data_IF_107467989146
#
_entry.id   IF_107467989146
#
_cell.length_a   1.000
_cell.length_b   1.000
_cell.length_c   1.000
_cell.angle_alpha   90.00
_cell.angle_beta   90.00
_cell.angle_gamma   90.00
#
_symmetry.space_group_name_H-M   'P 1'
#
loop_
_entity.id
_entity.type
_entity.pdbx_description
1 polymer ?
#
# COMPACT_ATOMS: atom_id res chain seq x y z
N UNK A 1 18.93 7.01 9.95
CA UNK A 1 18.09 6.26 8.77
C UNK A 1 17.19 5.54 9.11
N UNK A 2 16.50 4.55 10.16
CA UNK A 2 15.64 4.00 10.96
C UNK A 2 13.90 4.38 10.86
N UNK A 3 13.89 5.78 11.26
CA UNK A 3 12.51 6.00 11.86
C UNK A 3 11.94 6.18 10.11
N UNK A 4 12.59 6.50 9.12
CA UNK A 4 12.13 7.44 7.76
C UNK A 4 11.41 6.36 7.11
N UNK A 5 12.08 4.50 7.02
CA UNK A 5 11.37 3.40 6.73
C UNK A 5 10.56 3.38 7.92
N UNK A 6 10.49 3.37 8.70
CA UNK A 6 9.73 3.05 9.54
C UNK A 6 7.74 3.87 9.17
N UNK A 7 8.44 4.99 8.69
CA UNK A 7 6.92 5.98 8.27
C UNK A 7 6.38 5.92 6.93
N UNK A 8 7.26 5.03 6.16
CA UNK A 8 6.85 4.85 4.89
C UNK A 8 6.47 3.32 4.73
N UNK A 9 6.96 2.58 5.38
CA UNK A 9 6.37 1.31 5.57
C UNK A 9 4.64 1.51 6.36
N UNK A 10 4.78 2.46 7.67
CA UNK A 10 3.11 2.58 8.00
C UNK A 10 2.55 3.03 7.07
N UNK A 11 2.66 4.22 6.17
CA UNK A 11 2.05 4.98 4.89
C UNK A 11 1.44 3.71 4.19
N UNK A 12 2.57 2.98 4.05
CA UNK A 12 1.73 2.07 3.09
C UNK A 12 1.24 1.06 3.27
N UNK A 13 1.30 0.67 4.61
CA UNK A 13 0.04 -0.60 5.48
C UNK A 13 -1.08 0.30 5.68
N UNK A 14 -1.35 1.17 5.72
CA UNK A 14 -2.36 1.96 5.96
C UNK A 14 -3.07 1.97 4.43
N UNK A 15 -2.69 2.77 3.60
CA UNK A 15 -3.19 2.59 2.02
C UNK A 15 -3.51 1.36 1.72
N UNK A 16 -2.77 0.38 2.08
CA UNK A 16 -3.13 -1.33 1.28
C UNK A 16 -4.18 -1.85 2.44
N UNK A 17 -4.41 -1.84 3.66
CA UNK A 17 -5.09 -2.22 4.27
C UNK A 17 -7.20 -1.22 3.87
N UNK A 18 -6.74 0.04 3.46
CA UNK A 18 -8.06 1.03 2.75
C UNK A 18 -8.48 0.63 1.70
N UNK A 19 -7.33 -0.12 1.00
CA UNK A 19 -7.43 -0.58 -0.73
C UNK A 19 -8.26 -1.79 -0.63
N UNK A 20 -7.76 -2.50 0.16
CA UNK A 20 -8.46 -4.44 0.46
C UNK A 20 -9.87 -3.88 0.95
N UNK A 21 -10.12 -3.49 1.93
CA UNK A 21 -11.80 -2.82 2.33
C UNK A 21 -12.16 -2.37 1.47
N UNK A 22 -11.58 -1.47 0.70
CA UNK A 22 -12.67 -0.93 -0.59
C UNK A 22 -12.79 -2.41 -1.66
N UNK A 23 -11.70 -3.20 -1.91
CA UNK A 23 -12.42 -4.06 -2.08
C UNK A 23 -13.62 -4.93 -1.98
N UNK A 24 -13.22 -5.14 -0.60
CA UNK A 24 -14.26 -6.22 0.19
C UNK A 24 -15.48 -5.86 0.25
N UNK A 25 -15.89 -4.26 0.06
CA UNK A 25 -16.94 -3.07 0.20
C UNK A 25 -17.76 -3.68 -1.50
N UNK A 26 -16.71 -3.26 -2.18
CA UNK A 26 -17.02 -3.50 -3.82
C UNK A 26 -17.49 -5.08 -4.24
N UNK A 27 -16.76 -6.15 -3.24
CA UNK A 27 -17.27 -7.15 -3.62
C UNK A 27 -18.75 -7.65 -2.83
N UNK A 28 -19.06 -6.93 -1.89
CA UNK A 28 -20.38 -7.36 -1.13
C UNK A 28 -21.34 -6.40 -1.73
N UNK A 29 -21.14 -5.32 -2.65
CA UNK A 29 -22.11 -4.40 -2.93
C UNK A 29 -22.42 -5.06 -4.74
N UNK A 30 -21.38 -6.13 -5.06
CA UNK A 30 -21.51 -6.42 -6.43
C UNK A 30 -22.30 -7.52 -6.64
N UNK A 31 -22.20 -8.23 -5.22
CA UNK A 31 -22.75 -9.53 -5.17
C UNK A 31 -21.84 -10.33 -5.70
N UNK A 32 -20.47 -10.90 -6.37
CA UNK A 32 -19.89 -11.22 -6.72
C UNK A 32 -18.36 -11.25 -5.54
N UNK A 33 -18.27 -11.95 -4.93
CA UNK A 33 -17.00 -12.00 -3.62
C UNK A 33 -15.66 -11.57 -4.95
N UNK A 34 -15.38 -10.40 -4.37
CA UNK A 34 -14.16 -9.96 -4.86
C UNK A 34 -13.01 -11.07 -4.42
N UNK A 35 -12.19 -12.01 -4.62
CA UNK A 35 -11.08 -12.84 -4.74
C UNK A 35 -10.66 -12.27 -5.04
N UNK A 36 -9.92 -11.44 -4.29
CA UNK A 36 -8.44 -10.73 -4.38
C UNK A 36 -7.62 -12.01 -4.05
N UNK A 37 -6.79 -11.97 -4.77
CA UNK A 37 -5.30 -12.86 -5.07
C UNK A 37 -4.80 -12.14 -3.90
N UNK A 38 -4.31 -12.94 -3.09
CA UNK A 38 -3.23 -12.48 -1.78
C UNK A 38 -1.69 -12.20 -2.73
N UNK A 39 -1.14 -12.87 -4.13
CA UNK A 39 -0.56 -12.52 -4.83
C UNK A 39 -0.25 -10.77 -5.28
N UNK A 40 -1.39 -10.77 -6.02
CA UNK A 40 -1.71 -8.86 -6.15
C UNK A 40 -2.19 -7.86 -5.18
N UNK A 41 -2.20 -8.39 -3.98
CA UNK A 41 -2.01 -7.47 -2.48
C UNK A 41 -0.53 -7.26 -2.19
N UNK A 42 0.26 -8.25 -2.35
CA UNK A 42 1.41 -8.22 -2.14
C UNK A 42 2.00 -7.57 -2.82
N UNK A 43 1.86 -7.01 -4.26
CA UNK A 43 2.79 -7.20 -5.40
C UNK A 43 2.00 -5.41 -5.37
N UNK A 44 0.52 -5.03 -4.92
CA UNK A 44 0.33 -3.94 -4.75
C UNK A 44 1.13 -3.00 -3.71
N UNK A 45 1.15 -4.06 -2.16
CA UNK A 45 1.84 -3.44 -1.37
C UNK A 45 3.21 -3.00 -1.27
N UNK A 46 3.80 -3.80 -2.63
CA UNK A 46 5.27 -3.45 -3.06
C UNK A 46 5.80 -2.43 -3.18
N UNK A 47 4.60 -2.25 -4.37
CA UNK A 47 4.84 -1.14 -5.09
C UNK A 47 4.46 0.34 -4.95
N UNK A 48 3.53 0.23 -3.94
CA UNK A 48 3.40 1.37 -2.36
C UNK A 48 4.21 1.97 -1.90
N UNK A 49 4.81 0.67 -1.18
CA UNK A 49 6.43 0.63 -0.56
C UNK A 49 7.09 1.43 -1.30
N UNK A 50 7.47 0.78 -2.44
CA UNK A 50 9.01 1.17 -2.94
C UNK A 50 8.60 2.85 -3.64
N UNK A 51 7.83 3.02 -4.05
CA UNK A 51 6.99 4.23 -4.05
C UNK A 51 7.46 5.49 -2.94
N UNK A 52 7.16 5.48 -1.77
CA UNK A 52 6.87 5.90 -0.99
C UNK A 52 8.70 6.07 -0.86
N UNK A 53 9.38 4.79 -0.75
CA UNK A 53 10.88 5.06 -0.39
C UNK A 53 11.10 5.97 -1.47
N UNK A 54 11.33 6.07 -2.26
CA UNK A 54 11.44 6.69 -3.62
C UNK A 54 11.40 7.72 -2.90
N UNK A 55 9.93 8.44 -2.69
CA UNK A 55 9.66 9.71 -2.41
C UNK A 55 10.55 10.21 -1.56
N UNK A 56 10.42 9.86 -0.17
CA UNK A 56 11.30 9.86 0.42
C UNK A 56 13.13 10.34 0.69
N UNK A 57 13.43 9.07 -0.23
CA UNK A 57 15.21 9.08 -0.87
C UNK A 57 15.16 10.45 -1.57
N UNK A 58 13.99 10.94 -2.31
CA UNK A 58 14.28 11.96 -3.54
C UNK A 58 14.52 13.13 -2.46
N UNK A 59 13.33 13.31 -1.50
CA UNK A 59 13.26 14.61 -0.50
C UNK A 59 14.31 14.90 0.59
N UNK A 60 15.48 13.36 0.86
CA UNK A 60 15.97 13.50 1.67
C UNK A 60 17.25 14.30 0.61
N UNK A 61 17.08 13.74 -0.77
CA UNK A 61 18.60 14.42 -1.13
C UNK A 61 18.64 15.76 -2.02
N UNK A 62 17.58 16.45 -1.79
CA UNK A 62 16.88 18.10 -2.18
C UNK A 62 17.33 18.53 -1.01
N UNK A 63 17.80 18.51 0.09
CA UNK A 63 17.79 18.72 1.60
C UNK A 63 19.57 18.77 1.58
#
# INVERSE_FOLDING_TARGET
MKRWIQVAFFKALFISVVFNLICLIYGSVTRNPYKISLSLEVIFFLVIFVANLLEYLWRNRKK
#
